data_IF_381218622274
#
_entry.id   IF_381218622274
#
_cell.length_a   1.000
_cell.length_b   1.000
_cell.length_c   1.000
_cell.angle_alpha   90.00
_cell.angle_beta   90.00
_cell.angle_gamma   90.00
#
_symmetry.space_group_name_H-M   'P 1'
#
loop_
_entity.id
_entity.type
_entity.pdbx_description
1 polymer ?
#
# COMPACT_ATOMS: atom_id res chain seq x y z
N UNK A 1 -63.07 -27.98 -21.06
CA UNK A 1 -61.71 -28.47 -20.29
C UNK A 1 -60.83 -28.08 -20.37
N UNK A 2 -60.37 -28.10 -18.64
CA UNK A 2 -59.09 -27.21 -17.97
C UNK A 2 -58.51 -26.56 -18.85
N UNK A 3 -58.15 -24.91 -18.30
CA UNK A 3 -57.39 -24.69 -16.67
C UNK A 3 -55.91 -25.52 -17.34
N UNK A 4 -54.67 -24.79 -16.98
CA UNK A 4 -54.31 -23.87 -15.74
C UNK A 4 -52.71 -23.33 -16.79
N UNK A 5 -52.69 -22.21 -17.00
CA UNK A 5 -51.75 -20.93 -16.51
C UNK A 5 -50.92 -21.54 -15.40
N UNK A 6 -49.97 -21.15 -15.37
CA UNK A 6 -48.70 -21.06 -14.15
C UNK A 6 -47.87 -21.77 -13.09
N UNK A 7 -46.77 -22.27 -12.86
CA UNK A 7 -46.29 -22.51 -12.29
C UNK A 7 -45.17 -21.83 -11.87
N UNK A 8 -45.36 -20.68 -11.33
CA UNK A 8 -44.08 -20.20 -10.61
C UNK A 8 -43.87 -20.92 -9.22
N UNK A 9 -43.08 -21.42 -8.46
CA UNK A 9 -42.18 -22.35 -7.76
C UNK A 9 -40.68 -22.35 -8.04
N UNK A 10 -39.88 -22.22 -7.45
CA UNK A 10 -40.06 -21.83 -5.99
C UNK A 10 -38.81 -22.33 -5.16
N UNK A 11 -37.49 -21.45 -5.25
CA UNK A 11 -36.21 -21.53 -4.38
C UNK A 11 -35.79 -22.91 -4.08
N UNK A 12 -34.97 -23.42 -3.89
CA UNK A 12 -33.97 -24.03 -3.14
C UNK A 12 -32.57 -23.56 -3.64
N UNK A 13 -32.10 -22.53 -1.85
CA UNK A 13 -30.54 -22.34 -2.00
C UNK A 13 -29.84 -23.37 -1.99
N UNK A 14 -28.70 -22.68 -2.32
CA UNK A 14 -27.33 -23.83 -2.53
C UNK A 14 -26.73 -22.39 -2.36
N UNK A 15 -26.54 -21.85 -1.02
CA UNK A 15 -25.43 -20.79 -0.62
C UNK A 15 -24.19 -21.67 -0.46
N UNK A 16 -22.90 -21.75 -1.68
CA UNK A 16 -21.72 -21.90 -1.36
C UNK A 16 -21.31 -20.76 -0.28
N UNK A 17 -21.63 -20.90 0.81
CA UNK A 17 -20.52 -20.19 2.29
C UNK A 17 -19.37 -20.64 2.19
N UNK A 18 -18.78 -20.12 1.14
CA UNK A 18 -17.11 -19.99 1.41
C UNK A 18 -17.38 -18.74 1.76
N UNK A 19 -16.23 -18.75 2.63
CA UNK A 19 -16.04 -17.56 3.76
C UNK A 19 -15.33 -16.04 2.49
N UNK A 20 -16.07 -15.97 1.95
CA UNK A 20 -15.52 -14.77 1.18
C UNK A 20 -15.27 -13.45 2.26
N UNK A 21 -14.33 -13.69 3.16
CA UNK A 21 -13.85 -12.57 4.02
C UNK A 21 -13.53 -11.54 2.70
N UNK A 22 -14.32 -10.72 1.96
CA UNK A 22 -14.12 -9.39 1.64
C UNK A 22 -12.57 -9.10 1.85
N UNK A 23 -11.67 -9.14 0.80
CA UNK A 23 -10.24 -8.39 1.45
C UNK A 23 -10.76 -6.94 1.49
N UNK A 24 -10.76 -6.31 2.70
CA UNK A 24 -10.72 -5.03 3.00
C UNK A 24 -10.66 -4.09 1.77
N UNK A 25 -11.33 -3.38 1.15
CA UNK A 25 -11.11 -2.90 -0.17
C UNK A 25 -9.87 -1.92 -0.13
N UNK A 26 -8.86 -1.93 -1.18
CA UNK A 26 -7.64 -1.00 -1.41
C UNK A 26 -8.24 0.49 -0.99
N UNK A 27 -9.38 0.97 -1.25
CA UNK A 27 -10.15 2.57 -1.11
C UNK A 27 -10.51 2.35 0.64
N UNK A 28 -10.70 1.29 1.42
CA UNK A 28 -11.28 1.67 2.89
C UNK A 28 -9.43 1.42 3.37
N UNK A 29 -8.54 0.76 2.76
CA UNK A 29 -7.19 0.56 3.71
C UNK A 29 -6.69 2.00 3.72
N UNK A 30 -7.16 3.04 2.22
CA UNK A 30 -6.41 4.25 1.90
C UNK A 30 -7.01 4.95 3.03
N UNK A 31 -8.27 5.29 3.09
CA UNK A 31 -9.07 5.86 3.98
C UNK A 31 -8.14 5.42 5.29
N UNK A 32 -8.21 4.57 6.00
CA UNK A 32 -7.70 4.28 7.02
C UNK A 32 -6.15 4.33 7.30
N UNK A 33 -5.45 4.47 6.55
CA UNK A 33 -3.90 4.51 6.21
C UNK A 33 -3.69 5.85 6.20
N UNK A 34 -4.27 6.78 5.19
CA UNK A 34 -4.02 8.09 4.52
C UNK A 34 -3.01 7.68 3.83
N UNK A 35 -2.72 6.64 3.13
CA UNK A 35 -1.74 6.77 1.56
C UNK A 35 -2.17 5.59 1.05
N UNK A 36 -1.93 5.87 -0.12
CA UNK A 36 -2.14 4.84 -1.39
C UNK A 36 -0.49 4.22 -0.92
N UNK A 37 -1.02 2.34 -1.69
CA UNK A 37 0.29 1.58 -1.87
C UNK A 37 1.59 2.47 -2.58
N UNK A 38 1.62 2.86 -3.24
CA UNK A 38 2.22 3.20 -4.26
C UNK A 38 3.34 4.39 -3.67
N UNK A 39 2.02 5.60 -3.03
CA UNK A 39 2.81 6.77 -2.07
C UNK A 39 3.86 6.15 -1.30
N UNK A 40 3.36 5.05 -0.22
CA UNK A 40 4.15 4.75 0.94
C UNK A 40 5.47 4.15 0.00
N UNK A 41 5.28 3.28 -0.69
CA UNK A 41 6.24 2.83 -1.51
C UNK A 41 7.09 3.87 -2.40
N UNK A 42 7.01 4.53 -2.91
CA UNK A 42 7.66 6.01 -3.18
C UNK A 42 8.33 6.80 -1.73
N UNK A 43 7.34 7.83 -1.11
CA UNK A 43 8.12 7.98 0.15
C UNK A 43 9.32 7.28 0.59
N UNK A 44 8.71 5.78 1.03
CA UNK A 44 10.00 5.24 1.70
C UNK A 44 11.26 5.18 0.94
N UNK A 45 10.99 4.37 -0.44
CA UNK A 45 12.32 4.62 -1.21
C UNK A 45 13.21 6.18 -1.20
N UNK A 46 12.41 7.34 -1.54
CA UNK A 46 12.91 8.09 -1.15
C UNK A 46 13.85 8.89 -0.05
N UNK A 47 12.73 8.12 1.64
CA UNK A 47 13.87 8.62 2.12
C UNK A 47 15.46 7.32 2.86
N UNK A 48 15.36 6.04 1.73
CA UNK A 48 15.92 5.26 1.86
C UNK A 48 17.26 5.76 0.71
N UNK A 49 17.31 6.75 -0.58
CA UNK A 49 18.11 7.55 -1.11
C UNK A 49 18.72 8.51 -0.32
N UNK A 50 17.59 9.69 0.31
CA UNK A 50 18.21 10.31 1.77
C UNK A 50 19.33 9.68 2.44
N UNK A 51 18.93 8.96 3.00
CA UNK A 51 20.02 8.41 4.57
C UNK A 51 21.09 7.82 3.30
N UNK A 52 21.14 6.90 1.99
CA UNK A 52 22.48 6.51 1.53
C UNK A 52 23.19 7.98 1.02
N UNK A 53 22.34 8.86 0.67
CA UNK A 53 23.57 10.02 0.15
C UNK A 53 23.88 11.00 1.15
N UNK A 54 22.95 10.99 2.31
CA UNK A 54 23.90 12.03 3.44
C UNK A 54 24.87 11.46 4.29
N UNK A 55 25.77 12.54 4.06
CA UNK A 55 27.11 12.00 5.14
C UNK A 55 26.78 12.00 6.64
N UNK A 56 25.60 12.66 7.53
CA UNK A 56 25.76 13.27 8.21
C UNK A 56 24.12 12.72 8.83
N UNK A 57 23.62 12.88 9.96
CA UNK A 57 21.82 12.86 10.44
C UNK A 57 21.50 14.20 10.30
N UNK A 58 22.21 15.01 10.37
CA UNK A 58 21.81 16.50 10.14
C UNK A 58 21.37 16.81 8.61
N UNK A 59 22.48 16.29 7.68
CA UNK A 59 21.74 16.45 6.31
C UNK A 59 20.72 15.30 5.89
N UNK A 60 21.19 14.17 6.55
CA UNK A 60 19.51 12.99 6.26
C UNK A 60 18.44 13.91 6.51
N UNK A 61 17.96 14.63 8.09
CA UNK A 61 17.06 15.29 8.29
C UNK A 61 16.52 16.81 7.25
N UNK A 62 17.44 17.23 6.90
CA UNK A 62 17.13 18.01 5.86
C UNK A 62 16.54 17.13 4.54
N UNK A 63 17.59 16.39 4.28
CA UNK A 63 16.67 15.25 2.91
C UNK A 63 15.27 14.99 3.37
N UNK A 64 15.44 14.35 4.81
CA UNK A 64 14.08 13.24 4.85
C UNK A 64 12.80 14.68 4.67
N UNK A 65 12.89 16.08 5.29
CA UNK A 65 11.85 16.90 5.06
C UNK A 65 11.69 17.39 3.22
N UNK A 66 12.89 17.58 3.29
CA UNK A 66 12.38 17.75 1.65
C UNK A 66 11.59 16.86 0.77
N UNK A 67 12.62 15.63 0.78
CA UNK A 67 11.76 14.81 0.05
C UNK A 67 10.28 14.06 0.57
N UNK A 68 10.06 14.10 1.76
CA UNK A 68 8.48 13.96 2.36
C UNK A 68 7.77 15.08 1.96
N UNK A 69 7.92 16.22 1.95
CA UNK A 69 7.21 17.73 1.35
C UNK A 69 6.99 18.01 0.03
N UNK A 70 8.03 17.41 -0.77
CA UNK A 70 7.83 17.04 -2.26
C UNK A 70 6.81 16.13 -2.86
N UNK A 71 6.64 14.81 -1.47
CA UNK A 71 5.46 13.83 -1.83
C UNK A 71 4.20 14.90 -1.32
N UNK A 72 4.21 15.38 -0.38
CA UNK A 72 3.10 15.75 -0.02
C UNK A 72 3.14 14.46 1.40
N UNK A 73 3.68 14.15 1.83
CA UNK A 73 3.58 12.96 2.92
C UNK A 73 3.88 13.35 4.22
N UNK A 74 3.40 13.09 5.18
CA UNK A 74 4.08 13.47 6.86
C UNK A 74 4.46 12.24 7.11
N UNK A 75 5.48 12.29 8.45
CA UNK A 75 5.69 10.95 9.08
C UNK A 75 4.96 10.38 9.73
N UNK A 76 3.30 11.03 10.19
CA UNK A 76 2.43 10.44 10.65
C UNK A 76 1.58 9.67 10.11
N UNK A 77 1.42 9.37 8.71
CA UNK A 77 0.56 8.90 7.58
C UNK A 77 1.49 7.91 7.25
N UNK A 78 3.42 7.59 7.40
CA UNK A 78 3.75 6.67 7.07
C UNK A 78 3.47 5.56 7.70
N UNK A 79 3.58 6.12 9.37
CA UNK A 79 3.36 5.24 10.73
C UNK A 79 2.06 5.07 10.57
N UNK A 80 1.20 5.42 10.16
CA UNK A 80 -0.26 5.13 9.92
C UNK A 80 -0.46 4.18 9.19
N UNK A 81 0.09 3.93 7.70
CA UNK A 81 0.30 3.46 6.92
C UNK A 81 0.66 1.59 7.29
N UNK A 82 2.30 2.15 7.69
CA UNK A 82 2.56 0.71 8.72
C UNK A 82 1.38 0.29 10.10
N UNK A 83 1.28 0.48 10.09
CA UNK A 83 0.25 0.49 11.52
C UNK A 83 -1.13 -0.78 11.25
N UNK A 84 -1.70 -0.10 9.79
CA UNK A 84 -2.44 -0.96 9.39
C UNK A 84 -2.29 -1.60 8.14
N UNK A 85 -1.15 -1.58 7.62
CA UNK A 85 -0.78 -2.92 6.84
C UNK A 85 0.08 -3.52 7.53
N UNK A 86 0.80 -3.27 8.54
CA UNK A 86 2.12 -4.05 8.79
C UNK A 86 2.11 -5.71 9.66
N UNK A 87 0.77 -5.95 9.61
CA UNK A 87 0.39 -7.70 10.14
C UNK A 87 -0.22 -8.06 9.01
N UNK A 88 -0.55 -7.57 7.62
CA UNK A 88 -0.63 -8.63 6.49
C UNK A 88 0.53 -8.58 6.17
N UNK A 89 0.99 -9.57 6.44
CA UNK A 89 2.63 -10.22 6.12
C UNK A 89 3.18 -10.40 4.06
N UNK A 90 1.97 -10.88 3.78
CA UNK A 90 2.15 -11.11 2.21
C UNK A 90 1.89 -9.64 1.90
N UNK A 91 1.15 -8.81 1.84
CA UNK A 91 1.20 -7.12 1.49
C UNK A 91 2.22 -7.01 1.58
N UNK A 92 2.96 -6.82 2.49
CA UNK A 92 3.67 -5.76 3.29
C UNK A 92 5.09 -6.59 2.40
N UNK A 93 5.20 -8.17 2.36
CA UNK A 93 5.80 -8.64 1.33
C UNK A 93 6.30 -7.95 0.09
N UNK A 94 5.25 -7.54 -0.63
CA UNK A 94 4.98 -6.81 -2.21
C UNK A 94 5.39 -5.96 -1.97
N UNK A 95 5.48 -5.21 -1.11
CA UNK A 95 5.71 -3.36 -0.80
C UNK A 95 7.01 -3.72 -0.63
N UNK A 96 8.19 -3.83 0.26
CA UNK A 96 9.43 -4.44 0.70
C UNK A 96 10.31 -4.89 -1.19
N UNK A 97 9.66 -5.79 -1.85
CA UNK A 97 10.08 -6.09 -2.79
C UNK A 97 9.45 -5.38 -3.98
N UNK A 98 8.80 -4.41 -3.58
CA UNK A 98 8.93 -2.53 -4.95
C UNK A 98 9.88 -1.51 -4.67
N UNK A 99 10.18 -1.84 -3.03
CA UNK A 99 11.33 -0.68 -2.33
C UNK A 99 12.46 -1.51 -3.12
N UNK A 100 12.99 -2.30 -2.84
CA UNK A 100 13.92 -3.01 -2.92
C UNK A 100 14.55 -2.90 -4.47
N UNK A 101 13.64 -2.93 -5.50
CA UNK A 101 13.51 -3.53 -6.75
C UNK A 101 13.86 -1.76 -7.53
N UNK A 102 13.04 -0.56 -7.24
CA UNK A 102 13.40 0.61 -7.63
C UNK A 102 14.75 1.19 -6.32
N UNK A 103 15.13 0.92 -5.83
CA UNK A 103 16.74 1.15 -5.13
C UNK A 103 17.45 0.59 -5.47
N UNK A 104 17.53 -0.63 -6.42
CA UNK A 104 18.46 -1.79 -7.25
C UNK A 104 18.85 -0.62 -8.08
N UNK A 105 17.45 -0.45 -9.14
CA UNK A 105 17.73 -0.07 -10.38
C UNK A 105 18.36 2.23 -10.52
N UNK A 106 18.64 1.92 -8.96
CA UNK A 106 19.26 4.10 -8.61
C UNK A 106 20.05 3.80 -8.21
N UNK A 107 21.50 4.14 -8.96
CA UNK A 107 22.74 3.72 -8.32
C UNK A 107 22.44 5.62 -7.17
N UNK A 108 23.73 4.92 -6.73
CA UNK A 108 24.08 5.99 -5.32
C UNK A 108 24.65 7.33 -6.04
N UNK A 109 23.82 8.63 -5.53
CA UNK A 109 24.74 9.95 -6.41
C UNK A 109 25.88 10.11 -6.71
N UNK A 110 26.96 9.41 -5.92
CA UNK A 110 27.99 9.33 -5.85
C UNK A 110 29.30 8.35 -6.96
N UNK A 111 28.12 7.32 -7.19
CA UNK A 111 28.47 6.41 -8.88
C UNK A 111 28.03 7.38 -9.82
N UNK A 112 27.01 8.33 -9.82
CA UNK A 112 27.22 9.57 -11.07
C UNK A 112 28.02 10.36 -11.48
N UNK A 113 28.73 10.40 -10.96
CA UNK A 113 30.25 11.60 -11.59
C UNK A 113 31.17 10.94 -11.81
#
# INVERSE_FOLDING_TARGET
MHHARTAVLGLLFFIPACGFSEPVGEAERVQDSGLSRQTFIEAYVALRQAERDAPTPQEFEARKRTALARLGVTPEELLRFAEVHGQDIRYMSEVWDSVEARLAAQPPDSART
#
